data_IF_097191956453
#
_entry.id   IF_097191956453
#
_cell.length_a   1.000
_cell.length_b   1.000
_cell.length_c   1.000
_cell.angle_alpha   90.00
_cell.angle_beta   90.00
_cell.angle_gamma   90.00
#
_symmetry.space_group_name_H-M   'P 1'
#
loop_
_entity.id
_entity.type
_entity.pdbx_description
1 polymer ?
#
# COMPACT_ATOMS: atom_id res chain seq x y z
N UNK A 1 17.67 -8.78 2.41
CA UNK A 1 17.10 -7.98 2.51
C UNK A 1 16.54 -7.60 1.14
N UNK A 2 14.75 -7.73 0.83
CA UNK A 2 14.35 -7.77 -0.45
C UNK A 2 14.52 -6.22 -1.15
N UNK A 3 14.68 -6.39 -2.32
CA UNK A 3 14.65 -5.45 -3.29
C UNK A 3 12.96 -4.50 -3.17
N UNK A 4 12.92 -3.08 -2.34
CA UNK A 4 12.11 -2.14 -2.83
C UNK A 4 11.73 -1.61 -4.20
N UNK A 5 10.64 -2.05 -4.94
CA UNK A 5 10.19 -1.07 -6.15
C UNK A 5 9.70 -0.02 -5.45
N UNK A 6 10.12 0.81 -5.71
CA UNK A 6 9.53 2.43 -5.51
C UNK A 6 8.76 3.20 -6.56
N UNK A 7 8.75 2.43 -7.92
CA UNK A 7 8.40 3.12 -9.38
C UNK A 7 7.27 3.56 -9.54
N UNK A 8 6.18 2.89 -8.56
CA UNK A 8 5.22 3.29 -8.43
C UNK A 8 4.51 3.97 -7.12
N UNK A 9 5.82 5.07 -6.43
CA UNK A 9 5.36 6.09 -5.46
C UNK A 9 6.79 6.93 -5.86
N UNK A 10 6.46 7.84 -6.64
CA UNK A 10 7.42 9.24 -6.88
C UNK A 10 7.16 10.10 -6.25
N UNK A 11 8.21 11.50 -6.20
CA UNK A 11 8.47 12.37 -5.78
C UNK A 11 7.02 13.25 -5.64
N UNK A 12 6.59 13.35 -6.94
CA UNK A 12 4.91 14.13 -6.93
C UNK A 12 3.94 13.46 -6.46
N UNK A 13 4.14 11.74 -6.21
CA UNK A 13 3.15 11.35 -5.33
C UNK A 13 2.92 11.46 -3.98
N UNK A 14 4.43 11.91 -3.24
CA UNK A 14 4.32 12.38 -1.90
C UNK A 14 4.41 13.64 -1.64
N UNK A 15 4.62 14.74 -2.65
CA UNK A 15 4.46 16.24 -2.53
C UNK A 15 2.98 16.37 -2.81
N UNK A 16 2.19 15.42 -3.35
CA UNK A 16 0.37 15.39 -3.21
C UNK A 16 -0.13 15.29 -2.63
N UNK A 17 0.55 14.26 -1.89
CA UNK A 17 0.04 13.58 -0.41
C UNK A 17 0.38 14.51 0.84
N UNK A 18 1.41 15.04 0.33
CA UNK A 18 1.99 15.79 1.40
C UNK A 18 0.76 17.53 1.29
N UNK A 19 0.32 17.89 0.29
CA UNK A 19 -0.31 18.86 -0.25
C UNK A 19 -1.63 18.74 0.31
N UNK A 20 -2.47 17.36 0.23
CA UNK A 20 -3.76 17.16 0.49
C UNK A 20 -3.54 17.24 2.45
N UNK A 21 -2.69 16.13 2.99
CA UNK A 21 -2.67 16.76 4.31
C UNK A 21 -2.78 18.18 5.01
N UNK A 22 -2.12 18.98 3.85
CA UNK A 22 -1.65 20.34 4.86
C UNK A 22 -3.37 21.22 4.42
N UNK A 23 -3.57 20.91 3.02
CA UNK A 23 -5.11 22.23 2.58
C UNK A 23 -5.82 21.31 3.43
N UNK A 24 -6.18 20.17 2.95
CA UNK A 24 -7.90 19.73 3.07
C UNK A 24 -8.12 18.45 2.96
N UNK A 25 -7.25 17.56 4.15
CA UNK A 25 -7.56 16.53 4.77
C UNK A 25 -8.42 15.90 5.59
N UNK A 26 -9.68 17.14 6.06
CA UNK A 26 -10.69 16.66 6.79
C UNK A 26 -11.75 16.67 5.51
N UNK A 27 -11.40 16.51 4.17
CA UNK A 27 -12.12 16.19 3.46
C UNK A 27 -12.00 15.16 2.43
N UNK A 28 -11.11 13.75 3.09
CA UNK A 28 -10.81 12.81 2.63
C UNK A 28 -11.85 12.06 3.29
N UNK A 29 -12.04 11.18 2.03
CA UNK A 29 -13.75 10.47 2.62
C UNK A 29 -13.54 9.13 3.36
N UNK A 30 -14.33 8.54 3.87
CA UNK A 30 -14.34 7.26 4.55
C UNK A 30 -14.03 6.23 3.62
N UNK A 31 -12.47 5.53 4.09
CA UNK A 31 -12.05 4.47 3.30
C UNK A 31 -10.92 5.09 2.80
N UNK A 32 -10.39 6.23 3.31
CA UNK A 32 -9.46 7.05 2.55
C UNK A 32 -9.07 7.22 0.60
N UNK A 33 -7.71 7.54 0.38
CA UNK A 33 -7.33 7.97 -0.95
C UNK A 33 -6.11 7.33 -1.12
N UNK A 34 -5.94 6.63 -2.12
CA UNK A 34 -4.75 6.17 -2.73
C UNK A 34 -3.53 6.84 -3.29
N UNK A 35 -2.50 6.98 -2.72
CA UNK A 35 -1.22 7.73 -3.67
C UNK A 35 -0.42 6.92 -4.32
N UNK A 36 -0.35 5.78 -4.27
CA UNK A 36 0.93 5.44 -4.84
C UNK A 36 0.61 3.92 -3.96
N UNK A 37 2.00 2.80 -4.50
CA UNK A 37 2.44 1.62 -3.65
C UNK A 37 3.68 1.26 -3.91
N UNK A 38 4.73 0.38 -3.41
CA UNK A 38 5.74 -0.08 -3.26
C UNK A 38 5.55 -1.27 -3.86
N UNK A 39 6.02 -2.22 -4.29
CA UNK A 39 6.24 -3.59 -4.60
C UNK A 39 7.39 -4.29 -4.42
N UNK A 40 7.33 -5.81 -3.54
CA UNK A 40 8.42 -6.37 -3.11
C UNK A 40 8.06 -7.95 -3.22
N UNK A 41 8.53 -8.33 -4.36
CA UNK A 41 8.17 -9.66 -4.85
C UNK A 41 6.71 -9.51 -5.25
N UNK A 42 5.98 -10.95 -4.78
CA UNK A 42 4.29 -10.73 -4.44
C UNK A 42 3.80 -9.91 -3.79
N UNK A 43 4.33 -8.94 -2.86
CA UNK A 43 4.02 -8.27 -2.12
C UNK A 43 3.39 -6.87 -2.65
N UNK A 44 2.38 -6.08 -2.09
CA UNK A 44 2.46 -4.95 -2.28
C UNK A 44 2.19 -3.79 -0.80
N UNK A 45 2.69 -3.03 -1.39
CA UNK A 45 2.26 -1.98 -0.07
C UNK A 45 1.55 -0.54 -0.50
N UNK A 46 0.22 -0.69 -0.12
CA UNK A 46 -0.29 0.41 -0.54
C UNK A 46 -0.07 1.61 -0.08
N UNK A 47 0.23 3.12 -0.12
CA UNK A 47 -0.15 4.69 0.56
C UNK A 47 -0.58 5.28 0.48
N UNK A 48 -1.39 5.01 1.26
CA UNK A 48 -2.85 6.06 1.63
C UNK A 48 -3.28 7.10 2.46
N UNK A 49 -4.15 8.00 2.61
CA UNK A 49 -4.51 8.98 3.31
C UNK A 49 -5.80 8.52 3.80
N UNK A 50 -5.76 7.63 5.18
CA UNK A 50 -7.39 7.30 5.60
C UNK A 50 -7.18 7.27 7.42
N UNK A 51 -8.55 7.75 7.52
CA UNK A 51 -9.09 8.15 8.87
C UNK A 51 -9.09 6.54 9.70
N UNK A 52 -8.34 6.67 10.75
CA UNK A 52 -8.18 5.74 11.85
C UNK A 52 -8.90 5.80 13.23
N UNK A 53 -9.84 4.82 13.39
CA UNK A 53 -10.31 4.85 15.23
C UNK A 53 -8.85 4.65 16.09
N UNK A 54 -8.77 5.54 16.68
CA UNK A 54 -7.73 5.18 18.01
C UNK A 54 -8.44 5.14 18.83
N UNK A 55 -8.34 4.25 19.77
CA UNK A 55 -9.14 4.01 20.83
C UNK A 55 -9.79 5.75 22.03
N UNK A 56 -8.99 6.93 21.84
CA UNK A 56 -9.65 8.01 22.25
C UNK A 56 -10.11 8.99 21.41
N UNK A 57 -9.77 8.58 20.31
CA UNK A 57 -9.84 9.81 19.08
C UNK A 57 -9.56 9.27 17.79
N UNK A 58 -10.38 10.01 16.54
CA UNK A 58 -10.43 9.79 15.20
C UNK A 58 -9.88 10.66 14.48
N UNK A 59 -8.38 10.28 13.97
CA UNK A 59 -7.48 11.01 12.93
C UNK A 59 -7.60 10.40 11.45
N UNK A 60 -6.72 11.59 11.12
CA UNK A 60 -5.76 10.81 9.66
C UNK A 60 -4.74 10.50 9.82
N UNK A 61 -4.39 9.53 9.36
CA UNK A 61 -2.97 9.02 9.13
C UNK A 61 -2.42 8.65 7.42
N UNK A 62 -1.20 8.38 7.43
CA UNK A 62 -0.68 7.80 6.12
C UNK A 62 -0.39 6.35 6.83
N UNK A 63 -0.76 5.59 6.09
CA UNK A 63 -0.55 3.97 6.16
C UNK A 63 -0.43 3.75 4.59
N UNK A 64 0.66 2.20 5.05
CA UNK A 64 1.30 1.86 3.94
C UNK A 64 0.96 0.19 4.60
N UNK A 65 -0.40 -0.17 4.31
CA UNK A 65 -1.07 -1.62 4.01
C UNK A 65 -0.96 -2.59 2.92
N UNK A 66 -0.10 -3.66 3.26
CA UNK A 66 0.32 -4.93 2.40
C UNK A 66 -0.73 -5.51 1.84
N UNK A 67 -1.08 -5.88 0.58
CA UNK A 67 -1.52 -7.18 -0.32
C UNK A 67 -0.63 -7.60 -0.92
N UNK A 68 -1.20 -8.86 -0.66
CA UNK A 68 -1.43 -10.25 -1.38
C UNK A 68 -1.95 -10.65 -2.48
N UNK A 69 -1.43 -10.89 -3.67
CA UNK A 69 -2.50 -11.92 -4.33
C UNK A 69 -2.80 -13.10 -3.59
N UNK A 70 -4.38 -12.78 -3.89
CA UNK A 70 -5.21 -14.10 -3.59
C UNK A 70 -5.23 -14.76 -5.10
N UNK A 71 -5.12 -16.19 -4.82
CA UNK A 71 -6.12 -17.11 -6.06
C UNK A 71 -7.50 -17.38 -5.93
N UNK A 72 -8.01 -17.14 -6.91
CA UNK A 72 -9.76 -17.27 -6.82
C UNK A 72 -9.85 -18.61 -6.10
N UNK A 73 -8.95 -19.91 -6.66
CA UNK A 73 -8.57 -20.83 -5.90
C UNK A 73 -7.99 -21.42 -4.78
N UNK A 74 -7.37 -20.23 -4.16
CA UNK A 74 -7.01 -20.81 -3.24
C UNK A 74 -7.71 -21.43 -1.80
N UNK A 75 -6.97 -21.93 -0.81
CA UNK A 75 -7.73 -22.78 -0.22
C UNK A 75 -8.15 -21.90 1.90
N UNK A 76 -6.92 -20.65 1.81
CA UNK A 76 -6.99 -20.33 2.55
C UNK A 76 -7.34 -18.92 2.45
N UNK A 77 -8.29 -18.55 3.78
CA UNK A 77 -9.41 -17.50 4.14
C UNK A 77 -8.75 -15.99 3.71
N UNK A 78 -9.45 -15.27 2.40
CA UNK A 78 -8.74 -14.32 2.47
C UNK A 78 -8.39 -13.47 4.03
N UNK A 79 -7.66 -12.76 3.90
CA UNK A 79 -7.29 -12.59 5.06
C UNK A 79 -7.89 -10.61 5.27
N UNK A 80 -8.69 -10.25 4.53
CA UNK A 80 -9.86 -8.95 4.04
C UNK A 80 -9.81 -8.90 2.94
N UNK A 81 -10.81 -9.60 2.12
CA UNK A 81 -11.74 -8.99 0.87
C UNK A 81 -11.98 -7.36 1.18
N UNK A 82 -10.91 -6.40 0.66
CA UNK A 82 -11.66 -5.26 0.68
C UNK A 82 -12.45 -4.73 -0.41
N UNK A 83 -12.27 -5.19 -1.76
CA UNK A 83 -13.28 -5.06 -2.87
C UNK A 83 -13.66 -6.66 -3.39
N UNK A 84 -14.91 -6.40 -3.02
CA UNK A 84 -15.71 -7.88 -3.87
C UNK A 84 -15.86 -8.22 -5.32
N UNK A 85 -14.87 -9.13 -4.96
CA UNK A 85 -14.20 -9.82 -6.66
C UNK A 85 -13.10 -9.05 -7.06
N UNK A 86 -12.40 -8.56 -5.98
CA UNK A 86 -10.47 -8.63 -6.38
C UNK A 86 -10.07 -9.56 -5.15
N UNK A 87 -8.96 -10.07 -5.54
CA UNK A 87 -8.76 -11.41 -4.77
C UNK A 87 -7.10 -10.55 -3.99
N UNK A 88 -7.36 -9.94 -3.18
CA UNK A 88 -6.52 -9.30 -2.26
C UNK A 88 -6.39 -9.31 -1.11
N UNK A 89 -5.67 -9.34 -0.11
CA UNK A 89 -5.91 -9.94 1.23
C UNK A 89 -4.45 -8.40 2.04
N UNK A 90 -5.46 -8.31 2.98
CA UNK A 90 -4.78 -7.40 3.36
C UNK A 90 -4.05 -8.06 5.01
N UNK A 91 -3.04 -7.44 5.73
CA UNK A 91 -2.66 -8.06 7.40
C UNK A 91 -2.67 -6.65 8.20
N UNK A 92 -3.38 -6.64 8.81
CA UNK A 92 -3.75 -5.04 9.40
C UNK A 92 -2.70 -5.08 10.14
N UNK A 93 -1.97 -6.17 11.19
CA UNK A 93 -0.94 -5.77 12.33
C UNK A 93 0.71 -6.21 11.43
N UNK A 94 0.72 -6.04 9.83
CA UNK A 94 1.62 -5.55 9.27
C UNK A 94 1.92 -4.11 8.30
N UNK A 95 0.90 -3.20 8.31
CA UNK A 95 0.48 -1.99 7.91
C UNK A 95 1.33 -1.38 8.71
N UNK A 96 2.40 -0.47 8.05
CA UNK A 96 3.16 0.39 8.81
C UNK A 96 1.98 1.99 8.87
N UNK A 97 2.04 2.40 10.14
CA UNK A 97 1.34 3.48 10.25
C UNK A 97 1.91 5.17 10.62
N UNK A 98 1.74 6.35 10.01
CA UNK A 98 2.44 7.35 10.08
C UNK A 98 1.69 8.28 10.49
N UNK A 99 1.88 8.88 11.97
CA UNK A 99 1.00 10.34 12.19
C UNK A 99 1.43 11.24 10.85
N UNK A 100 0.15 12.62 11.07
CA UNK A 100 -0.14 12.61 9.78
C UNK A 100 0.94 14.22 10.11
N UNK A 101 1.62 14.75 11.20
CA UNK A 101 2.42 15.47 11.81
C UNK A 101 3.87 15.13 11.61
N UNK A 102 4.42 13.50 11.97
CA UNK A 102 5.31 12.96 11.45
C UNK A 102 5.83 13.12 9.90
N UNK A 103 4.31 12.75 8.90
CA UNK A 103 4.65 12.76 7.59
C UNK A 103 5.16 14.11 6.77
N UNK A 104 4.64 14.65 7.43
CA UNK A 104 4.44 16.07 6.84
C UNK A 104 5.98 16.88 7.41
N UNK A 105 6.83 16.51 8.15
CA UNK A 105 8.31 16.52 8.81
C UNK A 105 9.23 15.75 7.86
N UNK A 106 8.65 14.64 7.00
CA UNK A 106 9.76 14.26 6.21
C UNK A 106 9.87 14.75 4.86
N UNK A 107 11.48 15.11 4.12
CA UNK A 107 11.74 14.52 2.66
C UNK A 107 11.46 13.51 2.49
N UNK A 108 11.06 13.47 1.14
CA UNK A 108 11.11 12.06 0.26
C UNK A 108 11.81 10.75 0.54
N UNK A 109 12.88 11.88 0.44
CA UNK A 109 14.40 10.51 0.65
C UNK A 109 13.94 9.78 1.82
N UNK A 110 14.15 10.73 2.91
CA UNK A 110 14.11 10.78 4.11
C UNK A 110 13.01 9.20 4.43
N UNK A 111 11.76 9.88 3.70
CA UNK A 111 10.24 9.08 4.13
C UNK A 111 10.56 7.82 3.72
N UNK A 112 11.17 7.61 2.44
CA UNK A 112 11.95 6.23 1.71
C UNK A 112 12.72 5.33 2.13
N UNK A 113 13.62 6.00 2.89
CA UNK A 113 14.55 5.23 4.20
C UNK A 113 14.04 5.16 4.93
N UNK A 114 13.35 5.29 5.72
CA UNK A 114 12.34 5.44 7.37
C UNK A 114 11.29 4.31 6.56
N UNK A 115 10.87 4.08 5.60
CA UNK A 115 9.70 3.23 5.34
C UNK A 115 10.41 1.65 4.78
N UNK A 116 11.59 2.00 4.17
CA UNK A 116 12.24 1.05 3.73
C UNK A 116 12.35 0.10 4.83
N UNK A 117 13.02 0.72 5.71
CA UNK A 117 13.48 -0.14 7.53
C UNK A 117 12.49 -0.67 7.86
N UNK A 118 11.55 -0.31 7.61
CA UNK A 118 10.21 -0.66 8.16
C UNK A 118 9.34 -2.08 7.96
N UNK A 119 9.44 -1.81 6.59
CA UNK A 119 9.35 -2.51 5.52
C UNK A 119 9.60 -4.18 6.28
N UNK A 120 11.04 -3.81 5.82
CA UNK A 120 11.92 -4.77 5.86
C UNK A 120 12.06 -5.03 7.27
N UNK A 121 11.68 -5.14 7.96
CA UNK A 121 11.43 -5.45 9.63
C UNK A 121 9.81 -5.99 9.81
N UNK A 122 8.69 -6.09 8.95
CA UNK A 122 7.48 -6.17 8.97
C UNK A 122 7.60 -7.63 8.11
N UNK A 123 8.58 -7.56 6.68
CA UNK A 123 8.80 -8.87 6.29
C UNK A 123 8.88 -10.10 6.84
N UNK A 124 9.82 -9.73 8.08
CA UNK A 124 9.99 -10.72 8.97
C UNK A 124 8.79 -11.76 9.50
N UNK A 125 7.77 -10.99 9.20
CA UNK A 125 6.34 -11.96 9.77
C UNK A 125 6.25 -13.16 9.24
N UNK A 126 5.52 -14.05 9.94
CA UNK A 126 5.34 -15.20 9.23
C UNK A 126 4.38 -14.96 7.89
N UNK A 127 3.53 -14.31 7.80
CA UNK A 127 2.35 -13.85 7.04
C UNK A 127 2.86 -13.54 5.61
N UNK A 128 4.48 -13.02 5.71
CA UNK A 128 4.99 -12.56 4.36
C UNK A 128 5.58 -14.30 3.71
N UNK A 129 5.21 -15.20 4.85
CA UNK A 129 6.91 -16.10 4.48
C UNK A 129 6.27 -16.73 3.01
N UNK A 130 5.40 -17.07 2.61
CA UNK A 130 4.91 -17.64 0.86
C UNK A 130 4.67 -16.50 -0.18
N UNK A 131 4.60 -15.30 0.16
CA UNK A 131 4.28 -13.99 -1.10
C UNK A 131 5.98 -14.13 -1.03
N UNK A 132 6.98 -14.05 0.00
CA UNK A 132 8.30 -14.40 -0.40
C UNK A 132 9.22 -15.08 -0.44
N UNK A 133 8.59 -16.00 -0.45
CA UNK A 133 9.12 -17.69 -0.99
C UNK A 133 9.42 -17.59 -2.70
N UNK A 134 9.18 -16.93 -3.54
CA UNK A 134 8.97 -16.79 -4.92
C UNK A 134 8.26 -15.42 -5.47
N UNK A 135 9.15 -15.07 -6.29
CA UNK A 135 8.81 -14.32 -7.31
C UNK A 135 7.91 -14.86 -8.21
N UNK A 136 6.95 -14.90 -8.57
CA UNK A 136 5.78 -15.11 -9.65
C UNK A 136 5.71 -14.20 -10.56
N UNK A 137 6.64 -12.95 -10.44
CA UNK A 137 6.00 -11.79 -11.45
C UNK A 137 4.30 -11.33 -11.57
N UNK A 138 4.22 -11.67 -10.86
CA UNK A 138 2.32 -11.45 -10.47
C UNK A 138 2.10 -10.25 -10.82
N UNK A 139 2.58 -9.12 -10.13
CA UNK A 139 2.45 -7.58 -10.22
C UNK A 139 2.69 -7.29 -11.72
N UNK A 140 3.53 -7.28 -12.60
CA UNK A 140 3.52 -7.22 -14.01
C UNK A 140 2.54 -7.97 -15.04
N UNK A 141 2.26 -8.99 -14.65
CA UNK A 141 0.84 -9.72 -15.34
C UNK A 141 -0.07 -8.53 -15.09
N UNK A 142 -0.12 -8.04 -14.27
CA UNK A 142 -1.45 -7.43 -13.61
C UNK A 142 -1.66 -6.15 -14.28
N UNK A 143 -0.15 -5.48 -14.15
CA UNK A 143 -0.08 -4.08 -14.87
C UNK A 143 -0.39 -4.77 -16.46
N UNK A 144 -0.27 -5.07 -16.91
CA UNK A 144 -0.76 -5.71 -18.23
C UNK A 144 -1.77 -6.02 -18.35
N UNK A 145 -2.35 -6.18 -17.55
CA UNK A 145 -3.94 -6.86 -17.72
C UNK A 145 -4.54 -5.51 -18.21
N UNK A 146 -4.33 -4.75 -17.18
CA UNK A 146 -4.21 -3.29 -16.45
C UNK A 146 -4.60 -2.32 -17.89
N UNK A 147 -3.33 -2.24 -18.32
CA UNK A 147 -3.11 -1.48 -19.77
C UNK A 147 -3.42 -2.31 -20.77
N UNK A 148 -4.04 -3.75 -21.09
CA UNK A 148 -5.03 -3.86 -21.81
C UNK A 148 -6.43 -3.46 -22.08
N UNK A 149 -7.04 -3.45 -20.63
CA UNK A 149 -8.52 -3.24 -20.59
C UNK A 149 -8.36 -1.39 -20.72
N UNK A 150 -7.46 -0.86 -20.48
CA UNK A 150 -7.59 0.68 -20.70
C UNK A 150 -7.45 1.22 -21.91
N UNK A 151 -6.46 0.31 -22.91
CA UNK A 151 -6.55 0.33 -24.53
C UNK A 151 -7.37 -0.35 -25.01
N UNK A 152 -8.51 -0.85 -24.68
CA UNK A 152 -10.10 -1.24 -25.17
C UNK A 152 -10.81 -0.25 -24.54
N UNK A 153 -11.05 0.51 -23.25
CA UNK A 153 -11.85 1.06 -23.54
C UNK A 153 -11.70 2.45 -24.10
N UNK A 154 -10.76 2.74 -25.20
CA UNK A 154 -10.59 3.76 -25.36
C UNK A 154 -11.00 3.31 -27.67
N UNK A 155 -11.67 2.47 -27.66
CA UNK A 155 -12.00 2.02 -28.85
C UNK A 155 -13.08 1.80 -28.84
#
# INVERSE_FOLDING_TARGET
>A
MHELNWQHFSAGDFADLQARLRASWQEILPGGEYYGQIRICDVCYDIQAEWLDCEAYEDIFVTMSPFFPHDEDSAEEPYQEMVAGMPFDTADDASIVYAKEDFLAFSYLRFCDDATQKIQQMLQKDVFAKALAQDTNFWERHDEKLRQKRGQADE
#
